data_IF_417093290350
#
_entry.id   IF_417093290350
#
_cell.length_a   1.000
_cell.length_b   1.000
_cell.length_c   1.000
_cell.angle_alpha   90.00
_cell.angle_beta   90.00
_cell.angle_gamma   90.00
#
_symmetry.space_group_name_H-M   'P 1'
#
loop_
_entity.id
_entity.type
_entity.pdbx_description
1 polymer ?
#
# COMPACT_ATOMS: atom_id res chain seq x y z
N UNK A 1 -17.11 4.54 -0.05
CA UNK A 1 -17.59 3.55 -1.24
C UNK A 1 -16.35 2.28 -1.20
N UNK A 2 -16.94 1.05 -1.29
CA UNK A 2 -15.64 0.27 -2.04
C UNK A 2 -15.47 0.63 -3.25
N UNK A 3 -14.72 0.78 -4.40
CA UNK A 3 -14.03 0.62 -5.46
C UNK A 3 -13.81 -0.36 -6.16
N UNK A 4 -12.99 -1.38 -5.51
CA UNK A 4 -12.67 -2.45 -6.38
C UNK A 4 -11.55 -3.31 -4.74
N UNK A 5 -11.88 -4.88 -5.31
CA UNK A 5 -11.33 -5.75 -4.26
C UNK A 5 -10.03 -6.13 -5.70
N UNK A 6 -8.72 -6.28 -4.81
CA UNK A 6 -7.82 -7.28 -6.23
C UNK A 6 -6.99 -8.19 -5.30
N UNK A 7 -7.11 -9.61 -5.79
CA UNK A 7 -5.86 -10.19 -5.02
C UNK A 7 -4.33 -9.81 -5.07
N UNK A 8 -3.18 -10.01 -4.02
CA UNK A 8 -1.94 -9.59 -4.27
C UNK A 8 -1.25 -10.64 -5.30
N UNK A 9 -0.72 -10.48 -5.92
CA UNK A 9 -0.41 -11.47 -7.65
C UNK A 9 0.59 -11.81 -7.07
N UNK A 10 1.40 -11.40 -5.70
CA UNK A 10 2.73 -11.49 -5.45
C UNK A 10 2.87 -12.17 -4.21
N UNK A 11 1.35 -12.71 -3.33
CA UNK A 11 1.34 -12.91 -2.24
C UNK A 11 2.21 -14.57 -2.05
N UNK A 12 2.22 -15.50 -2.82
CA UNK A 12 3.10 -16.46 -2.75
C UNK A 12 4.50 -16.48 -3.47
N UNK A 13 5.28 -15.16 -3.73
CA UNK A 13 6.25 -15.04 -4.32
C UNK A 13 7.58 -15.53 -3.24
N UNK A 14 8.08 -16.53 -3.65
CA UNK A 14 9.57 -16.93 -2.86
C UNK A 14 10.72 -16.33 -2.54
N UNK A 15 10.39 -14.98 -2.95
CA UNK A 15 11.15 -13.37 -2.64
C UNK A 15 10.51 -12.19 -3.11
N UNK A 16 10.45 -11.20 -2.76
CA UNK A 16 10.82 -9.78 -3.61
C UNK A 16 8.97 -9.51 -3.33
N UNK A 17 8.11 -10.11 -2.91
CA UNK A 17 6.69 -9.78 -2.71
C UNK A 17 6.77 -8.33 -2.64
N UNK A 18 7.15 -8.09 -1.69
CA UNK A 18 6.90 -6.40 -0.98
C UNK A 18 7.11 -5.54 -2.16
N UNK A 19 8.22 -5.82 -2.78
CA UNK A 19 8.50 -4.38 -3.93
C UNK A 19 7.81 -4.65 -5.08
N UNK A 20 7.39 -5.81 -5.26
CA UNK A 20 6.66 -6.63 -6.77
C UNK A 20 5.56 -6.34 -6.24
N UNK A 21 4.60 -5.87 -5.28
CA UNK A 21 3.54 -5.51 -4.72
C UNK A 21 2.99 -3.77 -5.10
N UNK A 22 4.48 -3.25 -4.51
CA UNK A 22 4.83 -1.41 -4.37
C UNK A 22 4.63 -1.36 -5.72
N UNK A 23 5.10 -1.65 -6.94
CA UNK A 23 4.97 -1.65 -8.66
C UNK A 23 4.03 -1.67 -9.31
N UNK A 24 3.30 -2.78 -8.62
CA UNK A 24 1.95 -3.27 -8.96
C UNK A 24 1.01 -2.58 -8.48
N UNK A 25 0.87 -1.97 -7.32
CA UNK A 25 -0.22 -0.87 -7.09
C UNK A 25 -0.14 0.60 -7.57
N UNK A 26 1.98 0.70 -7.92
CA UNK A 26 2.07 2.02 -8.58
C UNK A 26 1.46 1.83 -10.19
N UNK A 27 1.19 1.11 -10.96
CA UNK A 27 0.61 1.15 -12.17
C UNK A 27 -0.54 1.67 -12.04
N UNK A 28 -1.49 1.40 -11.40
CA UNK A 28 -2.49 1.73 -10.62
C UNK A 28 -3.10 3.48 -10.81
N UNK A 29 -1.66 3.74 -10.34
CA UNK A 29 -1.92 5.48 -9.98
C UNK A 29 -2.34 5.71 -8.55
N UNK A 30 -2.21 4.18 -8.11
CA UNK A 30 -2.56 4.45 -6.65
C UNK A 30 -1.43 6.22 -5.96
N UNK A 31 -2.02 6.66 -5.06
CA UNK A 31 -0.91 7.41 -4.48
C UNK A 31 -0.50 7.43 -2.58
N UNK A 32 -1.28 6.64 -2.12
CA UNK A 32 -1.00 5.73 -1.15
C UNK A 32 -1.76 4.66 -0.52
N UNK A 33 -0.78 3.94 0.42
CA UNK A 33 -0.48 2.96 0.62
C UNK A 33 -0.85 2.41 2.15
N UNK A 34 -1.69 1.89 2.93
CA UNK A 34 -1.77 1.86 3.95
C UNK A 34 -1.73 0.32 4.20
N UNK A 35 -1.03 -0.02 5.24
CA UNK A 35 -0.70 -1.75 5.89
C UNK A 35 -0.47 -1.50 7.54
N UNK A 36 -0.40 -3.03 8.06
CA UNK A 36 0.11 -3.01 9.65
C UNK A 36 1.28 -2.69 9.41
N UNK A 37 2.27 -3.19 8.43
CA UNK A 37 3.73 -3.43 8.52
C UNK A 37 4.26 -3.26 7.29
N UNK A 38 4.78 -2.50 7.23
CA UNK A 38 6.41 -2.60 5.60
C UNK A 38 7.05 -3.33 6.24
N UNK A 39 7.92 -4.02 4.84
CA UNK A 39 9.46 -4.33 5.15
C UNK A 39 10.20 -3.32 4.08
N UNK A 40 11.48 -2.89 4.54
CA UNK A 40 12.40 -1.74 4.04
C UNK A 40 12.41 -1.76 2.26
N UNK A 41 12.37 -3.21 1.96
CA UNK A 41 12.46 -2.69 0.46
C UNK A 41 11.18 -2.68 -0.12
N UNK A 42 9.92 -2.48 0.21
CA UNK A 42 9.12 -1.95 0.15
C UNK A 42 8.71 -0.61 0.38
N UNK A 43 9.25 -0.28 1.28
CA UNK A 43 8.91 1.55 1.78
C UNK A 43 10.12 2.11 0.85
N UNK A 44 11.42 1.39 0.27
CA UNK A 44 12.28 2.10 -0.70
C UNK A 44 11.58 2.07 -1.65
N UNK A 45 10.86 0.75 -2.39
CA UNK A 45 10.14 1.06 -3.53
C UNK A 45 9.05 1.99 -3.89
N UNK A 46 8.43 2.25 -2.45
CA UNK A 46 7.10 3.34 -2.84
C UNK A 46 7.76 4.40 -2.95
N UNK A 47 8.45 4.71 -1.31
CA UNK A 47 9.10 5.89 -1.62
C UNK A 47 9.94 6.49 -2.95
N UNK A 48 10.89 5.49 -3.91
CA UNK A 48 10.98 5.99 -5.51
C UNK A 48 9.98 6.25 -6.23
N UNK A 49 8.76 5.58 -6.07
CA UNK A 49 7.68 5.73 -6.94
C UNK A 49 6.79 6.98 -6.41
N UNK A 50 6.88 7.93 -5.54
CA UNK A 50 5.95 8.92 -5.06
C UNK A 50 5.29 8.75 -4.55
N UNK A 51 5.02 7.20 -3.69
CA UNK A 51 3.68 6.80 -3.23
C UNK A 51 3.88 6.82 -1.42
N UNK A 52 2.94 7.64 -1.10
CA UNK A 52 2.88 7.68 0.43
C UNK A 52 2.57 6.28 1.31
N UNK A 53 2.76 6.17 2.22
CA UNK A 53 2.57 5.08 2.82
C UNK A 53 2.52 5.58 4.78
N UNK A 54 1.65 4.57 4.83
CA UNK A 54 1.87 4.92 6.76
C UNK A 54 1.15 3.41 7.19
N UNK A 55 1.47 3.38 8.21
CA UNK A 55 1.49 1.70 9.53
C UNK A 55 -0.49 2.14 9.97
N UNK A 56 -1.15 1.33 9.80
CA UNK A 56 -2.47 1.45 10.85
C UNK A 56 -2.85 -0.08 11.05
N UNK A 57 -3.16 -0.15 12.12
CA UNK A 57 -3.65 -1.44 12.25
C UNK A 57 -5.35 -1.18 13.02
N UNK A 58 -6.67 -1.50 12.57
CA UNK A 58 -7.55 -1.73 12.38
C UNK A 58 -8.53 -2.04 11.26
N UNK A 59 -9.99 -1.40 11.15
CA UNK A 59 -10.73 -1.40 10.42
C UNK A 59 -10.83 -0.79 9.18
N UNK A 60 -11.09 -1.19 7.95
CA UNK A 60 -10.40 -0.56 6.74
C UNK A 60 -11.26 0.56 6.75
N UNK A 61 -12.38 0.98 7.32
CA UNK A 61 -12.92 2.70 7.07
C UNK A 61 -12.19 3.30 8.12
N UNK A 62 -11.68 3.08 9.53
CA UNK A 62 -11.01 3.96 10.10
C UNK A 62 -9.66 3.90 9.46
N UNK A 63 -9.23 3.44 9.01
CA UNK A 63 -7.83 3.50 7.85
C UNK A 63 -7.96 4.90 6.83
N UNK A 64 -8.91 4.36 6.35
CA UNK A 64 -9.43 5.42 4.88
C UNK A 64 -9.57 6.86 5.32
N UNK A 65 -10.11 6.63 6.99
CA UNK A 65 -10.82 7.68 7.72
C UNK A 65 -8.97 8.73 8.23
N UNK A 66 -8.11 7.95 8.85
CA UNK A 66 -7.55 8.55 8.73
C UNK A 66 -6.07 9.25 7.78
N UNK A 67 -6.46 8.36 6.22
CA UNK A 67 -5.50 8.72 5.64
C UNK A 67 -6.52 10.36 4.89
N UNK A 68 -7.49 10.21 4.76
CA UNK A 68 -8.10 11.56 4.79
C UNK A 68 -7.80 12.92 4.66
N UNK A 69 -7.93 12.21 6.39
CA UNK A 69 -7.35 13.39 7.63
C UNK A 69 -6.17 14.13 7.66
N UNK A 70 -4.97 13.40 7.21
CA UNK A 70 -3.73 13.67 7.02
C UNK A 70 -3.47 14.05 5.60
N UNK A 71 -4.27 13.92 4.34
CA UNK A 71 -4.56 14.65 3.38
C UNK A 71 -4.16 16.20 3.39
N UNK A 72 -5.33 16.56 4.40
CA UNK A 72 -5.49 17.77 4.64
C UNK A 72 -4.64 19.17 5.39
#
# INVERSE_FOLDING_TARGET
DLIEIIDNPYRDASGGAGPSAANFIAQRGVTTVIAVNFGWKMINTLKNKGIAHFEFEGGVDDAVKRALEEGQ
#
